data_IF_892633928371
#
_entry.id   IF_892633928371
#
_cell.length_a   1.000
_cell.length_b   1.000
_cell.length_c   1.000
_cell.angle_alpha   90.00
_cell.angle_beta   90.00
_cell.angle_gamma   90.00
#
_symmetry.space_group_name_H-M   'P 1'
#
loop_
_entity.id
_entity.type
_entity.pdbx_description
1 polymer ?
#
# COMPACT_ATOMS: atom_id res chain seq x y z
N UNK A 1 -27.50 6.84 -25.32
CA UNK A 1 -26.57 5.73 -25.03
C UNK A 1 -27.69 4.21 -24.32
N UNK A 2 -27.21 3.30 -25.61
CA UNK A 2 -27.89 2.51 -25.02
C UNK A 2 -28.14 1.44 -23.19
N UNK A 3 -29.11 1.26 -23.24
CA UNK A 3 -29.15 0.70 -21.32
C UNK A 3 -28.17 -0.29 -21.14
N UNK A 4 -27.84 -1.07 -22.09
CA UNK A 4 -26.14 -1.81 -21.90
C UNK A 4 -25.44 -1.48 -21.60
N UNK A 5 -24.76 -0.17 -22.23
CA UNK A 5 -23.11 0.69 -21.84
C UNK A 5 -23.81 1.30 -20.63
N UNK A 6 -24.81 1.68 -20.20
CA UNK A 6 -25.29 2.74 -19.08
C UNK A 6 -24.91 1.07 -18.08
N UNK A 7 -25.53 -0.29 -18.15
CA UNK A 7 -25.85 -1.25 -17.20
C UNK A 7 -23.73 -1.48 -16.97
N UNK A 8 -23.09 -1.34 -18.12
CA UNK A 8 -21.37 -2.06 -18.13
C UNK A 8 -20.74 -0.92 -17.47
N UNK A 9 -20.94 0.05 -17.40
CA UNK A 9 -20.25 1.27 -17.30
C UNK A 9 -20.30 1.59 -15.74
N UNK A 10 -22.16 1.31 -15.13
CA UNK A 10 -21.65 1.59 -13.64
C UNK A 10 -21.61 0.22 -12.87
N UNK A 11 -21.62 -1.36 -13.69
CA UNK A 11 -20.72 -2.29 -12.94
C UNK A 11 -19.35 -2.13 -12.69
N UNK A 12 -18.25 -1.75 -13.96
CA UNK A 12 -16.98 -1.70 -13.60
C UNK A 12 -16.88 -0.42 -12.98
N UNK A 13 -17.42 1.07 -13.02
CA UNK A 13 -17.21 1.85 -12.13
C UNK A 13 -17.92 1.07 -10.40
N UNK A 14 -18.62 0.52 -10.04
CA UNK A 14 -19.03 0.11 -8.77
C UNK A 14 -17.86 -1.09 -8.21
N UNK A 15 -17.52 -2.48 -9.38
CA UNK A 15 -16.26 -3.11 -9.06
C UNK A 15 -14.88 -2.11 -8.72
N UNK A 16 -15.01 -1.67 -9.81
CA UNK A 16 -13.89 -0.87 -9.60
C UNK A 16 -13.62 0.30 -8.56
N UNK A 17 -14.76 0.90 -7.91
CA UNK A 17 -14.42 1.90 -6.78
C UNK A 17 -14.48 0.96 -5.68
N UNK A 18 -15.23 -0.24 -5.25
CA UNK A 18 -15.34 -1.03 -3.84
C UNK A 18 -14.43 -2.35 -3.88
N UNK A 19 -13.71 -3.09 -5.06
CA UNK A 19 -12.48 -3.66 -4.76
C UNK A 19 -11.46 -2.39 -4.22
N UNK A 20 -11.36 -1.49 -4.72
CA UNK A 20 -10.13 -0.68 -4.29
C UNK A 20 -10.15 0.06 -2.82
N UNK A 21 -11.60 0.51 -2.57
CA UNK A 21 -12.10 1.10 -1.44
C UNK A 21 -11.69 -0.26 -0.15
N UNK A 22 -12.25 -1.46 -0.69
CA UNK A 22 -12.09 -2.64 0.28
C UNK A 22 -10.88 -3.22 0.37
N UNK A 23 -10.05 -3.16 -0.83
CA UNK A 23 -8.59 -3.64 -0.76
C UNK A 23 -7.72 -2.93 -0.12
N UNK A 24 -7.35 -3.25 1.05
CA UNK A 24 -6.15 -2.57 1.59
C UNK A 24 -4.78 -2.70 0.67
N UNK A 25 -4.25 -3.83 0.19
CA UNK A 25 -3.33 -4.05 -0.60
C UNK A 25 -3.56 -2.70 -1.76
N UNK A 26 -4.44 -2.15 -2.03
CA UNK A 26 -4.39 -1.62 -3.16
C UNK A 26 -4.20 0.06 -2.64
N UNK A 27 -4.53 0.46 -1.58
CA UNK A 27 -4.01 2.06 -1.48
C UNK A 27 -2.58 2.18 -0.41
N UNK A 28 -3.12 1.09 0.86
CA UNK A 28 -1.58 1.40 1.98
C UNK A 28 -0.56 1.31 1.58
N UNK A 29 0.19 0.52 0.20
CA UNK A 29 1.70 0.48 -0.25
C UNK A 29 1.81 2.12 -0.69
N UNK A 30 0.71 2.88 -1.66
CA UNK A 30 0.49 4.27 -1.84
C UNK A 30 1.21 5.00 -0.62
N UNK A 31 -0.41 5.25 0.14
CA UNK A 31 -0.17 5.95 1.58
C UNK A 31 0.97 6.02 2.47
N UNK A 32 1.62 4.57 2.63
CA UNK A 32 2.76 4.09 3.24
C UNK A 32 4.07 4.72 2.55
N UNK A 33 4.20 4.34 1.54
CA UNK A 33 5.66 5.04 0.66
C UNK A 33 5.26 6.59 0.44
N UNK A 34 4.19 7.17 0.55
CA UNK A 34 4.02 8.76 0.22
C UNK A 34 4.74 9.04 1.26
N UNK A 35 4.01 8.61 2.92
CA UNK A 35 4.36 9.13 3.84
C UNK A 35 6.27 8.81 4.10
N UNK A 36 6.56 7.56 3.95
CA UNK A 36 7.91 7.47 4.64
C UNK A 36 8.78 8.11 3.21
N UNK A 37 8.61 8.71 1.80
CA UNK A 37 9.39 9.38 0.86
C UNK A 37 8.62 10.34 0.81
N UNK A 38 8.38 11.29 1.89
CA UNK A 38 7.34 12.75 1.83
C UNK A 38 7.25 12.87 0.65
N UNK A 39 6.35 12.15 -0.23
CA UNK A 39 5.46 12.78 -1.60
C UNK A 39 4.79 13.88 -1.48
N UNK A 40 4.46 14.78 -2.39
CA UNK A 40 3.64 15.87 -2.56
C UNK A 40 2.28 14.85 -2.78
N UNK A 41 0.92 15.35 -2.27
CA UNK A 41 -0.23 14.90 -3.18
C UNK A 41 -0.27 14.91 -4.91
N UNK A 42 0.54 15.56 -5.41
CA UNK A 42 -0.08 15.63 -6.96
C UNK A 42 0.83 14.00 -7.07
N UNK A 43 2.50 14.14 -6.93
CA UNK A 43 3.34 12.78 -6.74
C UNK A 43 2.14 11.59 -6.50
N UNK A 44 1.93 11.61 -5.17
CA UNK A 44 1.26 10.47 -5.07
C UNK A 44 -0.21 10.11 -5.85
N UNK A 45 -0.98 10.88 -6.23
CA UNK A 45 -1.83 11.09 -7.10
C UNK A 45 -1.51 9.91 -8.57
N UNK A 46 -0.81 11.19 -8.54
CA UNK A 46 0.06 10.64 -9.98
C UNK A 46 0.44 9.39 -10.55
N UNK A 47 1.60 9.00 -9.36
CA UNK A 47 1.85 7.83 -9.55
C UNK A 47 0.48 6.28 -8.97
N UNK A 48 0.00 6.99 -8.72
CA UNK A 48 -1.66 6.07 -8.12
C UNK A 48 -2.19 5.75 -8.95
N UNK A 49 -2.32 6.76 -10.21
CA UNK A 49 -3.43 6.97 -11.20
C UNK A 49 -2.50 6.13 -12.57
N UNK A 50 -1.17 6.28 -12.71
CA UNK A 50 -0.07 5.26 -13.50
C UNK A 50 -0.21 4.12 -13.42
N UNK A 51 -0.05 3.70 -12.22
CA UNK A 51 0.00 2.15 -11.59
C UNK A 51 -1.63 1.43 -11.94
N UNK A 52 -2.67 2.56 -11.78
CA UNK A 52 -4.45 1.73 -11.50
C UNK A 52 -4.58 1.71 -12.98
N UNK A 53 -3.94 2.70 -13.81
CA UNK A 53 -4.12 2.34 -15.10
C UNK A 53 -3.13 1.30 -15.65
N UNK A 54 -1.84 0.89 -15.50
CA UNK A 54 -1.32 0.05 -15.43
C UNK A 54 -1.99 -1.86 -15.41
N UNK A 55 -2.33 -1.33 -14.29
CA UNK A 55 -2.76 -2.67 -13.28
C UNK A 55 -4.42 -2.90 -14.37
N UNK A 56 -4.94 -1.90 -14.62
CA UNK A 56 -6.43 -2.34 -15.40
C UNK A 56 -5.52 -2.61 -16.60
N UNK A 57 -5.11 -2.62 -17.67
CA UNK A 57 -4.48 -2.51 -18.82
C UNK A 57 -3.65 -4.25 -18.93
N UNK A 58 -2.98 -4.04 -17.81
CA UNK A 58 -2.34 -5.31 -18.03
C UNK A 58 -3.20 -6.72 -17.75
N UNK A 59 -4.37 -6.51 -16.55
CA UNK A 59 -5.20 -7.65 -16.33
C UNK A 59 -5.94 -7.75 -17.51
N UNK A 60 -6.43 -6.65 -18.62
CA UNK A 60 -7.15 -6.95 -19.87
C UNK A 60 -6.02 -7.57 -20.62
N UNK A 61 -5.15 -7.18 -21.25
CA UNK A 61 -4.10 -8.22 -21.57
C UNK A 61 -3.90 -9.62 -21.32
N UNK A 62 -3.78 -9.72 -20.15
CA UNK A 62 -3.37 -11.00 -19.38
C UNK A 62 -4.75 -12.09 -19.96
N UNK A 63 -6.15 -11.47 -19.88
CA UNK A 63 -6.92 -12.48 -19.80
C UNK A 63 -7.42 -12.51 -21.17
N UNK A 64 -7.05 -11.65 -22.27
CA UNK A 64 -7.30 -11.58 -23.54
C UNK A 64 -6.40 -12.80 -24.04
N UNK A 65 -5.13 -12.94 -23.60
CA UNK A 65 -4.28 -14.19 -23.63
C UNK A 65 -4.33 -15.37 -23.06
N UNK A 66 -5.34 -15.70 -22.06
CA UNK A 66 -6.12 -16.30 -21.16
C UNK A 66 -6.77 -17.06 -22.05
N UNK A 67 -7.36 -16.20 -23.02
CA UNK A 67 -8.31 -16.42 -23.96
C UNK A 67 -8.19 -17.39 -24.77
N UNK A 68 -7.06 -16.49 -25.37
CA UNK A 68 -6.24 -16.64 -26.88
C UNK A 68 -5.54 -18.21 -26.68
N UNK A 69 -4.83 -18.25 -25.69
CA UNK A 69 -4.06 -19.32 -25.32
C UNK A 69 -5.13 -20.62 -25.27
N UNK A 70 -6.44 -20.55 -24.71
CA UNK A 70 -7.30 -21.51 -24.73
C UNK A 70 -6.75 -21.99 -23.26
N UNK A 71 -6.58 -21.18 -22.40
CA UNK A 71 -5.91 -21.38 -21.01
C UNK A 71 -7.73 -21.43 -19.81
N UNK A 72 -7.55 -22.49 -19.96
CA UNK A 72 -9.23 -22.78 -19.09
C UNK A 72 -9.30 -21.89 -17.50
N UNK A 73 -10.20 -21.09 -17.36
CA UNK A 73 -10.26 -20.67 -16.12
C UNK A 73 -9.87 -20.79 -15.12
N UNK A 74 -9.58 -22.36 -14.55
CA UNK A 74 -9.24 -22.38 -13.28
C UNK A 74 -7.28 -22.60 -12.94
N UNK A 75 -7.17 -22.33 -14.33
CA UNK A 75 -5.45 -22.19 -14.04
C UNK A 75 -4.92 -20.56 -14.07
N UNK A 76 -5.33 -19.53 -14.33
CA UNK A 76 -5.61 -18.50 -14.50
C UNK A 76 -5.74 -18.22 -12.97
N UNK A 77 -7.24 -18.60 -12.52
CA UNK A 77 -7.84 -18.58 -11.34
C UNK A 77 -6.62 -18.71 -9.88
N UNK A 78 -6.27 -19.97 -10.58
CA UNK A 78 -5.31 -20.90 -9.17
C UNK A 78 -3.70 -19.53 -9.30
N UNK A 79 -3.28 -19.69 -9.77
CA UNK A 79 -1.92 -18.68 -10.19
C UNK A 79 -2.70 -16.99 -9.28
N UNK A 80 -3.84 -16.83 -9.26
CA UNK A 80 -4.32 -15.15 -8.79
C UNK A 80 -4.82 -15.33 -7.67
N UNK A 81 -5.76 -16.69 -6.85
CA UNK A 81 -5.78 -16.90 -5.77
C UNK A 81 -4.59 -17.42 -5.26
N UNK A 82 -3.53 -17.82 -5.55
CA UNK A 82 -2.16 -17.98 -4.65
C UNK A 82 -1.91 -16.75 -4.17
N UNK A 83 -1.27 -15.21 -5.43
CA UNK A 83 -1.22 -14.71 -4.79
C UNK A 83 -1.88 -13.32 -3.99
N UNK A 84 -3.16 -13.51 -4.24
CA UNK A 84 -4.10 -12.95 -3.04
C UNK A 84 -4.21 -13.72 -2.03
N UNK A 85 -4.14 -14.99 -1.35
CA UNK A 85 -3.92 -15.60 -0.46
C UNK A 85 -2.44 -15.19 0.20
N UNK A 86 -1.80 -15.04 -0.61
CA UNK A 86 -0.56 -14.73 0.11
C UNK A 86 -0.61 -13.30 0.60
N UNK A 87 -0.97 -12.11 -0.04
CA UNK A 87 -0.81 -10.90 -0.09
C UNK A 87 -2.00 -10.70 1.72
N UNK A 88 -3.11 -11.29 1.71
CA UNK A 88 -4.15 -11.00 2.61
C UNK A 88 -3.35 -11.82 3.84
N UNK A 89 -2.33 -13.20 4.06
CA UNK A 89 -1.90 -13.41 4.79
C UNK A 89 -0.48 -12.53 5.41
N UNK A 90 0.22 -12.06 4.32
CA UNK A 90 1.38 -11.24 4.72
C UNK A 90 1.18 -9.74 5.17
N UNK A 91 -0.11 -9.53 4.81
CA UNK A 91 -0.88 -8.35 5.41
C UNK A 91 -1.92 -8.61 6.95
N UNK A 92 -2.21 -9.59 7.09
CA UNK A 92 -2.72 -9.74 8.28
C UNK A 92 -1.62 -10.09 9.59
N UNK A 93 -0.54 -10.72 9.01
CA UNK A 93 0.52 -11.29 10.05
C UNK A 93 1.73 -9.92 9.89
N UNK A 94 1.89 -9.25 9.47
CA UNK A 94 2.66 -7.43 9.36
C UNK A 94 1.67 -6.54 10.26
N UNK A 95 0.28 -6.84 10.16
CA UNK A 95 -0.77 -5.77 10.93
C UNK A 95 -0.62 -6.43 12.74
N UNK A 96 -0.73 -7.55 12.56
CA UNK A 96 -0.73 -8.60 14.23
C UNK A 96 0.50 -7.89 14.99
N UNK A 97 1.40 -7.80 13.65
CA UNK A 97 3.03 -7.89 14.43
C UNK A 97 3.15 -5.95 15.02
N UNK A 98 2.87 -5.20 13.99
CA UNK A 98 2.17 -4.08 14.57
C UNK A 98 1.87 -3.78 15.43
N UNK A 99 0.63 -4.64 15.77
CA UNK A 99 -0.19 -4.08 16.86
C UNK A 99 0.38 -4.70 18.08
N UNK A 100 0.69 -5.92 18.49
CA UNK A 100 2.09 -6.19 19.68
C UNK A 100 2.87 -5.48 19.67
N UNK A 101 3.80 -4.54 18.64
CA UNK A 101 4.53 -3.55 18.99
C UNK A 101 4.25 -2.61 19.38
N UNK A 102 3.24 -2.23 18.91
CA UNK A 102 2.34 -0.77 19.15
C UNK A 102 1.74 -0.73 20.96
N UNK A 103 1.17 -1.94 21.51
CA UNK A 103 1.00 -1.97 22.33
C UNK A 103 2.31 -2.03 23.70
N UNK A 104 3.09 -3.18 23.05
CA UNK A 104 4.38 -2.93 23.65
C UNK A 104 4.78 -1.69 23.88
N UNK A 105 5.22 -0.93 22.76
CA UNK A 105 5.74 0.64 23.13
C UNK A 105 4.58 1.81 23.99
N UNK A 106 3.40 1.40 23.66
CA UNK A 106 2.93 1.86 24.95
C UNK A 106 2.93 1.55 26.20
N UNK A 107 2.88 0.36 26.24
CA UNK A 107 2.91 0.14 27.84
C UNK A 107 4.53 0.60 28.36
N UNK A 108 5.21 0.42 27.58
CA UNK A 108 6.75 0.94 28.26
C UNK A 108 6.93 2.36 28.19
N UNK A 109 6.34 2.93 27.27
CA UNK A 109 5.97 4.56 27.23
C UNK A 109 5.72 5.17 28.83
N UNK A 110 5.82 4.66 29.52
CA UNK A 110 5.09 5.33 31.07
C UNK A 110 6.43 6.84 30.80
N UNK A 111 5.83 8.09 31.32
CA UNK A 111 6.04 9.34 31.12
C UNK A 111 6.60 9.17 32.92
N UNK A 112 8.04 9.63 32.82
CA UNK A 112 8.67 9.75 34.86
C UNK A 112 9.23 11.52 34.55
N UNK A 113 9.27 11.82 36.15
CA UNK A 113 9.48 13.06 35.85
C UNK A 113 11.01 12.48 36.69
N UNK A 114 12.22 13.95 36.45
CA UNK A 114 13.17 13.77 36.64
C UNK A 114 13.76 15.49 37.29
N UNK A 115 14.43 15.83 38.45
CA UNK A 115 14.87 16.91 38.22
C UNK A 115 16.31 17.45 37.55
N UNK A 116 16.03 18.17 37.19
CA UNK A 116 17.84 18.53 35.87
C UNK A 116 18.16 19.64 36.46
N UNK A 117 19.45 20.15 37.18
CA UNK A 117 20.06 21.43 37.49
C UNK A 117 20.70 21.83 36.04
N UNK A 118 20.14 22.97 35.18
CA UNK A 118 21.01 23.65 34.28
C UNK A 118 22.21 24.40 35.16
N UNK A 119 23.32 24.36 34.29
CA UNK A 119 24.57 24.82 34.16
C UNK A 119 24.66 26.34 34.74
N UNK A 120 23.43 26.99 35.13
CA UNK A 120 23.03 28.26 35.21
C UNK A 120 22.56 28.34 36.88
N UNK A 121 22.53 27.00 37.57
CA UNK A 121 22.09 26.66 38.25
C UNK A 121 20.32 27.00 39.00
N UNK A 122 19.53 26.47 37.61
CA UNK A 122 18.02 26.69 38.12
C UNK A 122 17.97 25.10 38.07
N UNK A 123 16.85 24.72 38.66
CA UNK A 123 16.16 23.58 38.84
C UNK A 123 15.04 23.27 38.50
N UNK A 124 14.69 22.30 37.34
CA UNK A 124 13.22 22.26 37.03
C UNK A 124 13.28 20.90 36.99
N UNK A 125 11.45 20.76 37.08
CA UNK A 125 10.76 19.32 36.87
C UNK A 125 10.68 19.24 35.19
N UNK A 126 10.65 18.19 34.42
CA UNK A 126 10.49 17.83 33.35
C UNK A 126 9.71 16.52 33.15
N UNK A 127 8.59 16.74 32.86
CA UNK A 127 7.75 15.29 32.68
C UNK A 127 8.59 14.58 31.13
N UNK A 128 9.00 13.38 30.76
CA UNK A 128 9.70 13.19 29.51
C UNK A 128 9.14 11.52 29.33
N UNK A 129 9.28 11.52 28.48
CA UNK A 129 9.21 9.78 28.01
C UNK A 129 10.92 9.57 26.95
N UNK A 130 11.50 8.46 27.70
CA UNK A 130 12.80 8.42 26.72
C UNK A 130 12.46 7.51 25.56
N UNK A 131 11.37 6.96 24.76
CA UNK A 131 11.69 5.86 23.89
C UNK A 131 12.31 7.51 22.55
N UNK A 132 12.35 9.27 22.28
CA UNK A 132 13.28 9.46 21.49
C UNK A 132 14.25 9.37 22.63
N UNK A 133 15.36 8.91 21.97
CA UNK A 133 16.81 9.48 22.51
C UNK A 133 17.38 10.80 21.70
N UNK A 134 17.18 12.42 22.47
CA UNK A 134 17.66 13.00 21.99
C UNK A 134 19.57 13.13 21.66
N UNK A 135 19.30 13.01 20.19
CA UNK A 135 20.70 12.74 19.05
C UNK A 135 20.17 13.39 17.43
N UNK A 136 20.91 14.98 17.61
CA UNK A 136 21.09 15.93 16.49
C UNK A 136 19.67 15.50 15.65
N UNK A 137 19.61 17.06 15.40
CA UNK A 137 18.66 17.49 14.11
C UNK A 137 19.48 17.33 13.05
N UNK A 138 20.69 16.95 12.51
CA UNK A 138 21.43 17.03 11.19
C UNK A 138 20.81 15.87 11.00
N UNK A 139 20.25 14.53 11.44
CA UNK A 139 19.77 13.29 10.69
C UNK A 139 18.87 12.90 10.09
N UNK A 140 17.51 14.14 9.95
CA UNK A 140 16.64 14.07 8.87
C UNK A 140 16.80 14.37 7.31
N UNK A 141 17.96 15.05 7.13
CA UNK A 141 18.19 15.74 5.92
C UNK A 141 19.15 14.17 5.34
N UNK A 142 20.17 13.70 5.84
CA UNK A 142 20.75 12.69 5.13
C UNK A 142 19.84 11.29 5.06
N UNK A 143 19.28 11.06 5.71
CA UNK A 143 17.75 10.13 5.55
C UNK A 143 17.07 9.88 4.57
N UNK A 144 16.32 11.36 4.80
CA UNK A 144 15.49 11.25 3.37
C UNK A 144 16.11 11.63 2.18
N UNK A 145 17.44 12.10 1.69
CA UNK A 145 18.49 11.84 0.29
C UNK A 145 18.70 10.43 0.15
N UNK A 146 18.85 9.63 1.37
CA UNK A 146 19.25 8.43 1.27
C UNK A 146 18.16 7.30 0.46
N UNK A 147 17.21 7.18 0.75
CA UNK A 147 15.90 7.12 0.58
C UNK A 147 14.93 7.91 -0.40
N UNK A 148 15.99 9.18 -0.98
CA UNK A 148 15.59 9.33 -2.18
C UNK A 148 16.14 9.15 -3.20
N UNK A 149 17.60 8.73 -3.28
CA UNK A 149 17.78 7.50 -3.88
C UNK A 149 17.39 6.54 -4.41
N UNK A 150 16.91 5.80 -4.34
CA UNK A 150 15.80 4.82 -4.83
C UNK A 150 15.05 4.87 -5.70
N UNK A 151 15.56 5.37 -6.78
CA UNK A 151 14.42 5.86 -7.79
C UNK A 151 13.74 4.27 -8.40
N UNK A 152 14.12 3.49 -7.99
CA UNK A 152 13.46 2.02 -7.60
C UNK A 152 12.13 1.75 -7.62
N UNK A 153 11.73 2.58 -6.57
CA UNK A 153 10.55 2.36 -5.36
C UNK A 153 9.47 2.50 -6.64
N UNK A 154 8.93 3.49 -7.21
CA UNK A 154 8.05 3.79 -8.18
C UNK A 154 7.94 2.23 -9.09
N UNK A 155 8.92 1.85 -9.31
CA UNK A 155 9.05 0.48 -10.51
C UNK A 155 8.88 -0.56 -10.02
N UNK A 156 9.04 -0.81 -8.64
CA UNK A 156 8.55 -2.30 -8.07
C UNK A 156 7.46 -2.03 -7.46
N UNK A 157 6.51 -0.86 -6.68
CA UNK A 157 5.26 -0.45 -6.74
C UNK A 157 4.34 -1.30 -8.45
N UNK A 158 4.62 -0.32 -9.60
CA UNK A 158 4.45 -0.87 -11.07
C UNK A 158 4.22 -2.22 -11.34
N UNK A 159 5.71 -2.47 -10.85
CA UNK A 159 5.65 -3.98 -11.49
C UNK A 159 4.68 -5.00 -10.87
N UNK A 160 4.47 -4.24 -9.38
CA UNK A 160 3.94 -5.40 -8.33
C UNK A 160 2.43 -5.22 -9.19
N UNK A 161 1.69 -4.19 -9.08
CA UNK A 161 0.61 -3.51 -9.93
C UNK A 161 0.62 -4.23 -10.84
N UNK A 162 1.15 -4.26 -11.81
CA UNK A 162 1.14 -4.80 -13.74
C UNK A 162 0.91 -6.09 -13.74
N UNK A 163 1.93 -6.64 -12.66
CA UNK A 163 1.68 -7.89 -12.68
C UNK A 163 0.68 -9.19 -11.72
N UNK A 164 0.06 -8.32 -10.89
CA UNK A 164 -0.95 -8.88 -10.04
C UNK A 164 -2.36 -8.32 -10.67
N UNK A 165 -2.79 -9.00 -11.53
CA UNK A 165 -4.09 -9.36 -12.22
C UNK A 165 -4.94 -8.93 -11.39
N UNK A 166 -6.25 -7.99 -11.23
CA UNK A 166 -7.62 -7.97 -10.91
C UNK A 166 -8.39 -9.16 -10.46
N UNK A 167 -8.23 -9.73 -9.16
CA UNK A 167 -9.22 -10.89 -9.35
C UNK A 167 -10.93 -10.81 -9.65
N UNK A 168 -11.49 -9.56 -9.32
CA UNK A 168 -12.73 -9.36 -9.82
C UNK A 168 -12.77 -9.43 -11.28
N UNK A 169 -12.03 -8.51 -12.13
CA UNK A 169 -12.10 -8.84 -14.02
C UNK A 169 -11.60 -9.67 -14.29
N UNK A 170 -10.81 -10.58 -14.11
CA UNK A 170 -11.03 -11.83 -14.76
C UNK A 170 -11.92 -12.68 -15.19
N UNK A 171 -13.02 -12.91 -13.90
CA UNK A 171 -14.04 -14.09 -14.20
C UNK A 171 -15.53 -13.14 -14.51
N UNK A 172 -15.29 -11.53 -14.68
CA UNK A 172 -16.54 -10.97 -15.48
C UNK A 172 -15.80 -11.36 -16.93
N UNK A 173 -15.00 -10.79 -17.45
CA UNK A 173 -14.40 -11.02 -18.80
C UNK A 173 -14.55 -11.99 -19.47
N UNK A 174 -13.95 -13.18 -19.01
CA UNK A 174 -13.82 -14.98 -19.60
C UNK A 174 -14.92 -15.76 -19.67
N UNK A 175 -16.56 -15.32 -18.08
CA UNK A 175 -17.05 -15.92 -17.84
C UNK A 175 -18.50 -16.09 -19.51
N UNK A 176 -17.97 -14.68 -19.81
CA UNK A 176 -19.18 -14.23 -20.89
C UNK A 176 -18.43 -15.07 -22.33
N UNK A 177 -17.03 -15.57 -21.92
CA UNK A 177 -16.23 -15.51 -23.29
C UNK A 177 -16.25 -17.28 -23.42
N UNK A 178 -17.01 -18.00 -22.73
CA UNK A 178 -16.77 -19.61 -22.24
C UNK A 178 -18.43 -20.06 -22.62
#
# INVERSE_FOLDING_TARGET
MSSEWTLLALTAASVGLIHTLIGPDHYVPFIVMARARSWSLVRTLGITLVCGVGHVLGSIVLGALGIALGWTLGGVEWLEGIRGEMAAWLLLGFGLAYTVWGIRRAIRSRPHNHWHGHADGTVHEHRHTHLDEHVHVHDRVAVRRSLARVGWTPWVLFVIFLFGPCEALIPVLMYPAA
#
